data_IF_781391358170
#
_entry.id   IF_781391358170
#
_cell.length_a   1.000
_cell.length_b   1.000
_cell.length_c   1.000
_cell.angle_alpha   90.00
_cell.angle_beta   90.00
_cell.angle_gamma   90.00
#
_symmetry.space_group_name_H-M   'P 1'
#
loop_
_entity.id
_entity.type
_entity.pdbx_description
1 polymer ?
#
# COMPACT_ATOMS: atom_id res chain seq x y z
N UNK A 1 -48.54 -38.09 -25.93
CA UNK A 1 -48.03 -37.52 -24.22
C UNK A 1 -47.02 -36.43 -24.24
N UNK A 2 -47.39 -35.43 -23.67
CA UNK A 2 -46.98 -34.33 -23.55
C UNK A 2 -46.20 -33.95 -22.16
N UNK A 3 -44.87 -33.98 -22.61
CA UNK A 3 -43.52 -34.10 -21.17
C UNK A 3 -43.55 -32.80 -20.92
N UNK A 4 -44.27 -32.47 -19.63
CA UNK A 4 -44.15 -31.27 -19.28
C UNK A 4 -42.16 -31.04 -17.87
N UNK A 5 -41.30 -30.35 -19.00
CA UNK A 5 -39.97 -29.99 -18.66
C UNK A 5 -39.94 -28.60 -17.45
N UNK A 6 -40.12 -29.23 -16.43
CA UNK A 6 -40.12 -28.53 -14.71
C UNK A 6 -39.00 -27.52 -14.89
N UNK A 7 -38.42 -26.39 -15.12
CA UNK A 7 -37.30 -25.68 -15.37
C UNK A 7 -37.29 -25.20 -13.83
N UNK A 8 -36.38 -25.98 -12.95
CA UNK A 8 -36.31 -25.37 -11.69
C UNK A 8 -35.45 -24.10 -11.69
N UNK A 9 -35.54 -23.12 -11.30
CA UNK A 9 -34.87 -21.92 -10.79
C UNK A 9 -33.92 -22.27 -9.71
N UNK A 10 -32.71 -22.46 -9.94
CA UNK A 10 -31.63 -22.41 -8.65
C UNK A 10 -31.08 -20.60 -8.45
N UNK A 11 -32.35 -20.10 -7.65
CA UNK A 11 -31.68 -18.70 -7.17
C UNK A 11 -30.66 -19.49 -6.09
N UNK A 12 -29.74 -18.57 -6.39
CA UNK A 12 -28.05 -18.58 -5.69
C UNK A 12 -28.66 -17.28 -5.24
N UNK A 13 -28.63 -17.89 -3.64
CA UNK A 13 -29.06 -16.39 -2.68
C UNK A 13 -27.41 -15.87 -2.58
N UNK A 14 -27.11 -14.94 -3.36
CA UNK A 14 -25.60 -14.56 -3.08
C UNK A 14 -26.11 -13.64 -1.60
N UNK A 15 -25.88 -14.40 -0.55
CA UNK A 15 -25.76 -13.69 0.86
C UNK A 15 -24.46 -12.78 0.66
N UNK A 16 -24.74 -11.48 0.89
CA UNK A 16 -24.19 -10.87 1.14
C UNK A 16 -22.60 -11.03 2.25
N UNK A 17 -22.09 -11.99 1.81
CA UNK A 17 -20.75 -12.23 3.30
C UNK A 17 -20.56 -11.09 4.14
N UNK A 18 -20.47 -11.13 5.27
CA UNK A 18 -20.57 -10.01 6.27
C UNK A 18 -19.11 -10.02 6.22
N UNK A 19 -19.19 -8.25 6.36
CA UNK A 19 -17.16 -7.91 6.84
C UNK A 19 -17.29 -8.53 7.77
N UNK A 20 -15.88 -8.72 7.92
CA UNK A 20 -14.92 -9.91 9.08
C UNK A 20 -14.29 -8.73 9.92
N UNK A 21 -14.27 -8.51 10.81
CA UNK A 21 -13.05 -7.78 11.65
C UNK A 21 -11.77 -9.08 12.17
N UNK A 22 -10.85 -8.94 10.95
CA UNK A 22 -9.98 -9.42 11.21
C UNK A 22 -8.77 -9.26 11.93
N UNK A 23 -8.13 -9.47 13.15
CA UNK A 23 -6.65 -9.36 13.77
C UNK A 23 -5.70 -9.94 13.71
N UNK A 24 -4.64 -9.56 12.95
CA UNK A 24 -3.02 -10.43 13.02
C UNK A 24 -2.65 -11.03 14.30
N UNK A 25 -2.91 -12.55 14.39
CA UNK A 25 -2.32 -13.13 15.92
C UNK A 25 -1.11 -13.67 15.55
N UNK A 26 -0.62 -13.94 14.11
CA UNK A 26 -0.13 -15.23 13.54
C UNK A 26 -0.01 -16.33 14.44
N UNK A 27 1.18 -16.74 14.55
CA UNK A 27 1.32 -18.42 15.49
C UNK A 27 0.04 -18.45 16.38
N UNK A 28 -0.37 -17.65 17.49
CA UNK A 28 -1.02 -17.89 18.30
C UNK A 28 -2.35 -17.50 17.59
N UNK A 29 -3.05 -16.89 16.62
CA UNK A 29 -4.66 -16.58 16.18
C UNK A 29 -5.06 -18.44 15.97
N UNK A 30 -5.02 -19.57 16.43
CA UNK A 30 -5.23 -20.64 16.04
C UNK A 30 -3.96 -21.26 15.73
N UNK A 31 -4.55 -22.76 15.72
CA UNK A 31 -3.88 -24.61 15.91
C UNK A 31 -3.60 -24.36 14.57
N UNK A 32 -2.72 -23.62 14.22
CA UNK A 32 -1.10 -24.18 13.00
C UNK A 32 -0.96 -23.21 11.95
N UNK A 33 -1.00 -21.92 12.59
CA UNK A 33 -0.56 -20.93 11.39
C UNK A 33 0.85 -20.83 11.31
N UNK A 34 1.21 -20.21 10.43
CA UNK A 34 3.23 -20.01 10.19
C UNK A 34 3.49 -18.94 10.94
N UNK A 35 2.56 -18.05 11.24
CA UNK A 35 3.00 -16.72 12.24
C UNK A 35 3.33 -15.62 11.13
N UNK A 36 3.47 -15.79 9.80
CA UNK A 36 4.36 -14.94 8.95
C UNK A 36 3.75 -14.86 7.79
N UNK A 37 2.75 -15.35 6.97
CA UNK A 37 1.78 -15.39 5.74
C UNK A 37 1.05 -14.82 5.97
N UNK A 38 0.89 -14.30 4.73
CA UNK A 38 -0.25 -13.06 4.79
C UNK A 38 -1.81 -13.89 4.43
N UNK A 39 -1.71 -14.88 3.49
CA UNK A 39 -1.98 -15.80 2.87
C UNK A 39 -3.01 -17.12 4.17
N UNK A 40 -2.45 -17.62 4.89
CA UNK A 40 -2.56 -18.42 5.78
C UNK A 40 -3.82 -17.92 6.87
N UNK A 41 -5.01 -18.00 6.93
CA UNK A 41 -5.92 -18.00 7.46
C UNK A 41 -5.80 -18.28 8.42
N UNK A 42 -5.21 -19.10 9.36
CA UNK A 42 -4.53 -19.75 10.44
C UNK A 42 -3.85 -18.34 11.85
N UNK A 43 -3.31 -17.60 10.60
CA UNK A 43 -2.70 -16.29 11.08
C UNK A 43 -3.11 -15.13 11.91
N UNK A 44 -4.79 -15.22 11.37
CA UNK A 44 -5.65 -14.21 11.22
C UNK A 44 -6.99 -15.11 11.95
N UNK A 45 -7.51 -14.17 13.22
CA UNK A 45 -8.32 -14.35 14.43
C UNK A 45 -9.48 -13.56 13.75
N UNK A 46 -10.48 -14.27 13.25
CA UNK A 46 -12.04 -13.50 12.94
C UNK A 46 -12.98 -13.21 14.63
N UNK A 47 -12.86 -11.89 14.43
CA UNK A 47 -13.70 -11.30 16.11
C UNK A 47 -15.20 -11.18 15.65
N UNK A 48 -15.19 -11.38 14.25
CA UNK A 48 -16.55 -11.26 14.14
C UNK A 48 -17.36 -12.68 13.75
N UNK A 49 -16.97 -13.73 13.33
CA UNK A 49 -17.41 -15.34 13.27
C UNK A 49 -16.84 -16.16 14.39
N UNK A 50 -16.05 -15.52 14.70
CA UNK A 50 -14.90 -16.30 15.89
C UNK A 50 -14.47 -17.55 14.86
N UNK A 51 -12.68 -17.57 15.06
CA UNK A 51 -11.80 -19.09 14.59
C UNK A 51 -10.98 -18.12 13.89
N UNK A 52 -10.53 -18.50 12.78
CA UNK A 52 -9.46 -18.21 11.62
C UNK A 52 -9.58 -18.25 10.59
N UNK A 53 -9.36 -17.28 9.63
CA UNK A 53 -9.77 -17.18 8.00
C UNK A 53 -8.97 -16.17 7.47
N UNK A 54 -8.58 -16.56 6.09
CA UNK A 54 -7.77 -15.35 5.49
C UNK A 54 -8.49 -14.12 4.87
N UNK A 55 -7.83 -13.25 5.25
CA UNK A 55 -8.41 -11.30 4.25
C UNK A 55 -9.14 -11.48 2.72
N UNK A 56 -9.98 -10.77 3.14
CA UNK A 56 -10.84 -11.07 1.81
C UNK A 56 -11.06 -9.38 1.54
N UNK A 57 -11.27 -8.81 0.16
CA UNK A 57 -11.72 -7.76 -0.13
C UNK A 57 -12.46 -6.91 0.81
N UNK A 58 -13.94 -7.59 1.17
CA UNK A 58 -14.99 -7.13 2.24
C UNK A 58 -14.18 -7.11 3.73
N UNK A 59 -12.91 -7.32 4.59
CA UNK A 59 -12.57 -7.18 5.58
C UNK A 59 -11.94 -6.12 6.36
N UNK A 60 -12.45 -5.74 7.25
CA UNK A 60 -11.30 -5.18 8.03
C UNK A 60 -10.33 -5.90 8.76
N UNK A 61 -9.11 -5.52 8.56
CA UNK A 61 -7.93 -5.59 9.12
C UNK A 61 -7.39 -5.37 9.69
N UNK A 62 -6.52 -5.56 11.03
CA UNK A 62 -6.14 -4.92 12.14
C UNK A 62 -5.19 -5.37 12.29
N UNK A 63 -3.70 -5.08 12.17
CA UNK A 63 -2.34 -5.01 12.53
C UNK A 63 -1.72 -4.46 13.69
N UNK A 64 -1.58 -5.25 15.09
CA UNK A 64 -0.64 -4.42 16.04
C UNK A 64 -2.40 -4.14 17.23
N UNK A 65 -2.85 -5.40 16.94
CA UNK A 65 -4.23 -5.44 17.91
C UNK A 65 -3.50 -6.22 19.46
N UNK A 66 -4.32 -5.60 20.78
CA UNK A 66 -3.79 -6.03 22.18
C UNK A 66 -3.73 -7.89 22.25
N UNK A 67 -4.54 -8.40 21.36
CA UNK A 67 -5.21 -9.30 21.79
C UNK A 67 -4.56 -10.63 21.95
N UNK A 68 -3.60 -11.00 21.26
CA UNK A 68 -3.00 -12.20 20.84
C UNK A 68 -1.48 -12.30 21.68
N UNK A 69 -0.73 -10.92 21.38
CA UNK A 69 0.60 -11.13 21.45
C UNK A 69 1.91 -11.30 20.70
N UNK A 70 1.26 -11.39 19.29
CA UNK A 70 1.63 -11.49 18.17
C UNK A 70 3.49 -11.02 17.85
N UNK A 71 4.26 -12.26 18.45
CA UNK A 71 5.92 -11.71 18.00
C UNK A 71 6.36 -11.72 16.55
N UNK A 72 5.55 -12.31 16.06
CA UNK A 72 5.80 -12.24 14.22
C UNK A 72 4.97 -11.20 13.48
N UNK A 73 5.22 -10.21 12.54
CA UNK A 73 4.63 -9.62 11.53
C UNK A 73 4.10 -10.33 10.38
N UNK A 74 2.98 -9.97 9.62
CA UNK A 74 2.86 -10.46 8.39
C UNK A 74 3.58 -9.95 7.35
N UNK A 75 4.07 -10.78 6.40
CA UNK A 75 4.44 -10.45 5.15
C UNK A 75 3.92 -11.36 3.47
N UNK A 76 3.74 -10.57 3.13
CA UNK A 76 2.71 -10.41 1.95
C UNK A 76 3.95 -10.85 0.99
N UNK A 77 4.17 -12.22 0.29
CA UNK A 77 5.01 -12.34 -0.99
C UNK A 77 4.62 -13.13 -1.49
N UNK A 78 3.14 -13.10 -1.97
CA UNK A 78 2.76 -13.80 -3.19
C UNK A 78 1.57 -12.41 -3.89
N UNK A 79 1.01 -12.69 -4.66
CA UNK A 79 0.19 -12.23 -5.56
C UNK A 79 -1.20 -12.48 -5.19
N UNK A 80 -2.57 -11.57 -5.43
CA UNK A 80 -3.37 -11.71 -5.26
C UNK A 80 -3.93 -11.66 -3.71
N UNK A 81 -3.02 -10.76 -2.84
CA UNK A 81 -3.77 -11.14 -1.26
C UNK A 81 -5.05 -9.26 -1.67
N UNK A 82 -5.68 -9.49 -0.46
CA UNK A 82 -6.73 -7.98 -0.68
C UNK A 82 -7.05 -8.05 0.85
N UNK A 83 -8.00 -7.04 0.80
CA UNK A 83 -8.59 -6.65 2.12
C UNK A 83 -9.21 -5.60 1.91
N UNK A 84 -10.22 -5.45 2.57
CA UNK A 84 -11.32 -4.62 2.68
C UNK A 84 -10.79 -3.05 3.10
N UNK A 85 -10.75 -2.99 4.45
CA UNK A 85 -9.68 -1.73 5.33
C UNK A 85 -8.72 -2.81 5.77
N UNK A 86 -7.44 -1.93 5.88
CA UNK A 86 -5.96 -2.30 6.72
C UNK A 86 -5.78 -1.29 7.32
N UNK A 87 -5.27 -1.16 8.79
CA UNK A 87 -4.95 -0.89 9.98
C UNK A 87 -3.71 -0.90 10.10
N UNK A 88 -3.01 -0.47 10.11
CA UNK A 88 -1.25 -0.94 10.63
C UNK A 88 -1.04 -0.16 11.80
N UNK A 89 -1.19 -0.47 12.72
CA UNK A 89 -0.80 -0.25 14.05
C UNK A 89 -2.10 0.48 14.88
N UNK A 90 -3.20 -0.68 15.38
CA UNK A 90 -3.98 -0.58 15.41
C UNK A 90 -4.45 0.39 16.83
N UNK A 91 -3.48 -0.30 17.88
CA UNK A 91 -3.79 -0.22 19.45
C UNK A 91 -2.13 -0.18 20.13
N UNK A 92 -1.40 -0.72 18.96
CA UNK A 92 0.02 -0.87 19.74
C UNK A 92 0.77 -1.00 18.48
N UNK A 93 2.19 -1.19 18.88
CA UNK A 93 3.38 -0.89 17.58
C UNK A 93 2.69 -1.87 16.56
N UNK A 94 3.26 -1.74 15.17
CA UNK A 94 3.24 -3.11 14.35
C UNK A 94 3.54 -2.48 12.88
N UNK A 95 4.00 -3.59 12.18
CA UNK A 95 4.46 -3.84 10.55
C UNK A 95 3.91 -4.93 9.78
N UNK A 96 4.17 -4.34 8.61
CA UNK A 96 3.69 -5.32 7.37
C UNK A 96 4.81 -5.34 6.58
N UNK A 97 5.31 -6.20 5.80
CA UNK A 97 6.26 -6.68 5.00
C UNK A 97 5.67 -6.94 4.04
N UNK A 98 6.11 -6.01 2.93
CA UNK A 98 5.58 -6.76 1.03
C UNK A 98 6.60 -6.97 0.21
N UNK A 99 7.41 -8.02 0.41
CA UNK A 99 8.36 -8.44 -0.71
C UNK A 99 7.98 -8.55 -1.96
N UNK A 100 9.22 -8.96 -2.96
CA UNK A 100 9.19 -9.26 -3.89
C UNK A 100 8.10 -10.78 -4.62
N UNK A 101 7.24 -10.15 -5.43
CA UNK A 101 6.51 -10.94 -5.87
C UNK A 101 5.25 -10.89 -5.13
N UNK A 102 5.38 -10.37 -4.10
CA UNK A 102 3.76 -9.12 -3.30
C UNK A 102 2.54 -8.84 -3.62
N UNK A 103 1.44 -8.61 -4.37
CA UNK A 103 0.75 -7.99 -4.64
C UNK A 103 -0.52 -8.36 -3.14
N UNK A 104 -1.15 -6.69 -2.97
CA UNK A 104 -1.75 -6.86 -1.94
C UNK A 104 -2.41 -5.22 -2.44
N UNK A 105 -4.39 -5.57 -2.66
CA UNK A 105 -5.12 -4.63 -2.73
C UNK A 105 -6.42 -4.13 -1.27
N UNK A 106 -5.79 -3.15 -0.70
CA UNK A 106 -6.74 -3.03 -0.05
C UNK A 106 -7.91 -1.58 -0.82
N UNK A 107 -9.01 -2.27 -0.37
CA UNK A 107 -10.23 -1.88 -1.57
C UNK A 107 -10.93 -0.36 -0.67
N UNK A 108 -10.61 -0.18 0.72
CA UNK A 108 -10.97 0.99 0.66
C UNK A 108 -9.84 1.46 1.91
N UNK A 109 -9.79 1.86 3.10
CA UNK A 109 -8.74 2.97 3.52
C UNK A 109 -7.57 1.89 4.21
N UNK A 110 -6.59 2.38 3.59
CA UNK A 110 -5.06 1.51 4.58
C UNK A 110 -4.72 2.96 4.94
N UNK A 111 -4.18 2.76 6.38
CA UNK A 111 -3.89 3.28 7.56
C UNK A 111 -2.31 3.10 7.95
N UNK A 112 -1.37 4.02 8.25
CA UNK A 112 -0.18 3.64 8.58
C UNK A 112 -0.23 4.82 9.89
N UNK A 113 -0.70 3.96 11.29
CA UNK A 113 -0.30 4.61 11.84
C UNK A 113 -2.09 4.74 12.99
N UNK A 114 -2.49 4.32 13.04
CA UNK A 114 -4.31 4.35 13.70
C UNK A 114 -4.42 5.23 14.80
N UNK A 115 -4.04 4.04 15.70
CA UNK A 115 -4.09 4.38 17.26
C UNK A 115 -2.75 4.36 18.20
N UNK A 116 -1.64 3.42 17.09
CA UNK A 116 -0.60 2.82 17.85
C UNK A 116 0.42 3.75 16.57
N UNK A 117 1.89 2.66 16.68
CA UNK A 117 2.69 2.84 15.70
C UNK A 117 2.44 2.05 14.47
N UNK A 118 2.33 2.34 13.44
CA UNK A 118 2.16 1.98 12.01
C UNK A 118 3.52 1.82 11.35
N UNK A 119 4.36 0.66 10.40
CA UNK A 119 5.24 0.64 10.15
C UNK A 119 5.01 -0.21 8.65
N UNK A 120 5.09 0.14 7.51
CA UNK A 120 5.15 -0.10 5.99
C UNK A 120 6.39 -0.69 5.62
N UNK A 121 7.17 -1.96 5.56
CA UNK A 121 7.76 -2.32 4.54
C UNK A 121 8.10 -2.40 3.40
N UNK A 122 7.99 -1.86 1.87
CA UNK A 122 8.05 -1.92 0.82
C UNK A 122 9.42 -2.62 0.60
N UNK A 123 9.89 -3.73 0.46
CA UNK A 123 11.19 -4.33 -0.26
C UNK A 123 11.11 -4.98 -1.58
N UNK A 124 9.29 -4.53 -1.75
CA UNK A 124 9.13 -5.00 -3.36
C UNK A 124 7.95 -4.98 -3.84
N UNK A 125 6.96 -5.53 -4.46
CA UNK A 125 6.06 -5.79 -5.25
C UNK A 125 4.94 -4.56 -5.27
N UNK A 126 3.99 -5.05 -4.79
CA UNK A 126 3.12 -3.94 -5.28
C UNK A 126 2.12 -3.73 -3.89
N UNK A 127 1.52 -2.48 -3.65
CA UNK A 127 0.50 -1.84 -2.64
C UNK A 127 -0.70 -1.31 -3.56
N UNK A 128 -1.46 -1.34 -3.82
CA UNK A 128 -2.82 -0.58 -4.13
C UNK A 128 -3.55 -0.36 -3.34
N UNK A 129 -3.69 0.96 -2.65
CA UNK A 129 -5.12 1.17 -1.95
C UNK A 129 -5.60 2.26 -2.41
N UNK A 130 -7.39 2.23 -2.40
CA UNK A 130 -8.46 3.35 -2.81
C UNK A 130 -7.68 4.82 -1.93
N UNK A 131 -7.65 4.80 -0.43
CA UNK A 131 -7.42 5.56 0.23
C UNK A 131 -5.95 5.20 0.93
N UNK A 132 -4.61 5.89 0.73
CA UNK A 132 -3.85 6.26 2.10
C UNK A 132 -4.38 6.80 2.82
N UNK A 133 -4.15 7.23 4.18
CA UNK A 133 -4.58 7.62 5.48
C UNK A 133 -3.16 7.72 5.86
N UNK A 134 -2.60 8.89 6.36
CA UNK A 134 -1.65 8.61 7.49
C UNK A 134 -1.68 8.66 8.75
N UNK A 135 -1.10 8.57 9.53
CA UNK A 135 -1.10 8.26 11.05
C UNK A 135 -2.62 9.49 11.45
N UNK A 136 -3.05 9.12 12.03
CA UNK A 136 -4.01 9.90 12.95
C UNK A 136 -3.56 10.67 13.87
N UNK A 137 -3.96 12.13 14.21
CA UNK A 137 -3.24 12.97 14.62
C UNK A 137 -2.94 12.75 15.60
N UNK A 138 -1.47 12.93 16.17
CA UNK A 138 -1.13 12.34 17.30
C UNK A 138 0.10 11.16 17.35
N UNK A 139 0.08 10.36 16.29
CA UNK A 139 0.24 8.80 16.18
C UNK A 139 1.22 9.10 14.94
N UNK A 140 2.18 7.51 14.86
CA UNK A 140 3.18 7.61 14.40
C UNK A 140 3.30 6.54 13.13
N UNK A 141 3.58 6.60 12.15
CA UNK A 141 3.20 6.17 10.74
C UNK A 141 4.88 6.40 10.15
N UNK A 142 5.09 5.02 9.49
CA UNK A 142 6.78 4.61 8.89
C UNK A 142 6.28 3.98 8.17
N UNK A 143 6.80 4.57 6.58
CA UNK A 143 6.63 3.67 5.16
C UNK A 143 8.36 3.83 4.74
N UNK A 144 8.92 2.18 5.06
CA UNK A 144 10.09 2.02 3.96
C UNK A 144 10.04 1.71 3.14
N UNK A 145 10.17 2.74 1.95
CA UNK A 145 9.91 2.34 0.84
C UNK A 145 11.05 2.16 0.00
N UNK A 146 11.97 1.46 0.02
CA UNK A 146 13.35 0.51 -0.16
C UNK A 146 13.61 -0.28 -1.62
N UNK A 147 11.65 0.07 -2.05
CA UNK A 147 11.37 -1.06 -3.01
C UNK A 147 10.13 -0.99 -3.86
N UNK A 148 9.92 -2.08 -4.74
CA UNK A 148 8.24 -1.66 -4.92
C UNK A 148 7.45 -0.77 -5.26
N UNK A 149 6.40 -1.22 -5.74
CA UNK A 149 5.72 0.20 -5.85
C UNK A 149 4.19 0.46 -5.04
N UNK A 150 4.10 1.86 -4.59
CA UNK A 150 2.65 1.57 -3.95
C UNK A 150 1.71 2.56 -5.05
N UNK A 151 0.69 2.06 -5.04
CA UNK A 151 -1.02 2.60 -5.74
C UNK A 151 -1.70 3.23 -5.04
N UNK A 152 -1.68 4.73 -5.09
CA UNK A 152 -3.31 5.20 -4.09
C UNK A 152 -3.68 5.94 -4.99
N UNK A 153 -4.88 6.09 -4.90
CA UNK A 153 -5.96 6.87 -5.93
C UNK A 153 -6.39 7.90 -5.37
N UNK A 154 -6.16 8.27 -3.37
CA UNK A 154 -6.09 8.94 -2.86
C UNK A 154 -4.99 9.01 -1.78
N UNK A 155 -4.24 10.04 -1.79
CA UNK A 155 -3.17 10.33 -0.03
C UNK A 155 -3.51 11.54 0.70
N UNK A 156 -4.17 10.87 2.00
CA UNK A 156 -4.40 12.40 2.30
C UNK A 156 -3.04 12.39 3.64
N UNK A 157 -1.99 13.51 3.06
CA UNK A 157 -1.06 13.65 3.60
C UNK A 157 -1.31 14.01 4.90
N UNK A 158 -0.76 14.02 5.92
CA UNK A 158 -0.74 14.71 7.62
C UNK A 158 0.55 15.36 7.29
N UNK A 159 0.68 16.45 7.70
CA UNK A 159 1.85 17.87 7.80
C UNK A 159 1.88 17.42 9.30
N UNK A 160 2.12 16.80 10.18
CA UNK A 160 2.40 16.81 11.39
C UNK A 160 3.51 16.04 12.07
N UNK A 161 4.25 15.65 10.83
CA UNK A 161 6.00 15.23 11.14
C UNK A 161 6.35 13.82 12.04
N UNK A 162 5.22 13.55 12.81
CA UNK A 162 4.97 12.11 13.39
C UNK A 162 4.43 11.02 12.05
N UNK A 163 4.33 11.66 10.53
CA UNK A 163 4.33 10.27 9.64
C UNK A 163 5.58 10.38 8.99
N UNK A 164 6.62 9.61 8.52
CA UNK A 164 7.61 9.68 7.28
C UNK A 164 7.75 8.76 6.24
N UNK A 165 8.37 9.29 5.58
CA UNK A 165 8.65 8.42 4.34
C UNK A 165 9.91 8.40 4.14
N UNK A 166 10.57 6.86 4.37
CA UNK A 166 12.47 6.67 3.86
C UNK A 166 12.11 6.16 2.32
N UNK A 167 12.53 6.84 1.46
CA UNK A 167 12.28 6.47 0.12
C UNK A 167 13.87 5.94 -0.43
N UNK A 168 14.46 4.78 -1.11
CA UNK A 168 15.40 4.17 -1.19
C UNK A 168 14.97 3.42 -2.61
N UNK A 169 16.45 2.91 -2.85
CA UNK A 169 16.40 2.07 -4.53
C UNK A 169 15.10 1.90 -5.50
N UNK A 170 14.47 1.32 -5.90
CA UNK A 170 13.53 0.94 -6.86
C UNK A 170 11.85 1.67 -6.19
N UNK A 171 12.14 2.57 -4.68
CA UNK A 171 10.83 2.08 -4.37
C UNK A 171 10.25 3.44 -5.24
N UNK A 172 8.89 3.64 -5.51
CA UNK A 172 7.89 4.28 -5.91
C UNK A 172 6.74 4.85 -5.03
N UNK A 173 5.80 5.68 -4.80
CA UNK A 173 5.00 6.11 -4.83
C UNK A 173 3.84 6.76 -5.75
N UNK A 174 2.50 6.39 -6.41
CA UNK A 174 1.81 7.03 -7.67
C UNK A 174 0.58 7.33 -6.74
N UNK A 175 0.29 8.25 -6.94
CA UNK A 175 -0.86 9.08 -6.02
C UNK A 175 -1.92 9.56 -7.15
N UNK A 176 -3.34 9.34 -7.18
CA UNK A 176 -4.03 10.07 -8.19
C UNK A 176 -4.47 11.80 -8.16
N UNK A 177 -4.26 12.82 -8.95
CA UNK A 177 -4.29 13.84 -8.88
C UNK A 177 -2.94 14.67 -8.68
N UNK A 178 -2.67 15.86 -8.78
CA UNK A 178 -1.46 16.90 -8.43
C UNK A 178 -1.29 16.82 -7.17
N UNK A 179 0.03 16.57 -6.40
CA UNK A 179 0.20 16.49 -5.01
C UNK A 179 1.46 16.70 -4.92
N UNK A 180 2.17 17.66 -5.49
CA UNK A 180 3.45 17.49 -6.11
C UNK A 180 4.06 18.58 -4.35
N UNK A 181 3.04 19.70 -4.79
CA UNK A 181 3.19 20.99 -3.69
C UNK A 181 2.59 19.92 -2.31
N UNK A 182 2.18 19.11 -1.45
CA UNK A 182 1.86 18.32 -0.94
C UNK A 182 3.46 17.83 -0.38
N UNK A 183 3.87 16.62 -1.22
CA UNK A 183 4.74 15.93 -1.50
C UNK A 183 6.45 17.22 -1.35
N UNK A 184 6.73 18.17 -2.23
CA UNK A 184 7.47 19.11 -2.13
C UNK A 184 7.42 19.70 -0.57
N UNK A 185 6.39 19.71 -0.12
CA UNK A 185 6.16 20.30 1.11
C UNK A 185 7.00 19.32 2.46
N UNK A 186 6.47 18.21 2.34
CA UNK A 186 7.65 16.66 3.53
C UNK A 186 8.62 16.50 3.17
N UNK A 187 8.98 16.71 1.79
CA UNK A 187 10.56 16.71 1.24
C UNK A 187 11.01 17.78 2.17
N UNK A 188 11.16 19.18 1.88
CA UNK A 188 11.12 20.46 2.26
C UNK A 188 11.41 20.24 3.85
N UNK A 189 10.36 19.77 4.39
CA UNK A 189 10.70 19.63 6.19
C UNK A 189 10.84 18.08 6.61
N UNK A 190 11.94 17.63 5.33
CA UNK A 190 12.28 16.01 6.03
C UNK A 190 11.95 14.99 6.52
N UNK A 191 10.03 15.04 6.12
CA UNK A 191 9.26 14.21 6.57
C UNK A 191 9.48 13.18 5.73
N UNK A 192 9.44 13.44 4.68
CA UNK A 192 9.60 12.44 3.29
C UNK A 192 11.38 12.23 3.05
N UNK A 193 12.25 11.08 3.13
CA UNK A 193 13.74 11.41 3.32
C UNK A 193 13.80 10.44 1.94
N UNK A 194 14.79 10.50 1.27
CA UNK A 194 15.78 9.44 0.49
C UNK A 194 16.70 9.85 -0.47
N UNK A 195 17.42 8.91 -0.94
CA UNK A 195 18.57 9.39 -1.95
C UNK A 195 18.60 10.29 -2.59
N UNK A 196 19.81 11.08 -3.38
CA UNK A 196 19.96 11.76 -4.53
C UNK A 196 18.95 12.14 -5.29
N UNK A 197 18.59 13.14 -5.68
CA UNK A 197 17.43 13.18 -5.98
C UNK A 197 16.00 13.04 -6.40
N UNK A 198 15.77 12.45 -4.78
CA UNK A 198 14.72 12.32 -4.81
C UNK A 198 14.03 13.63 -4.76
N UNK A 199 12.05 13.25 -6.16
CA UNK A 199 11.35 13.71 -6.40
C UNK A 199 10.14 14.14 -6.13
N UNK A 200 9.12 14.69 -6.35
CA UNK A 200 7.90 14.90 -7.00
C UNK A 200 7.38 14.97 -8.33
N UNK A 201 6.70 14.33 -8.96
CA UNK A 201 7.07 14.72 -10.43
C UNK A 201 5.16 14.51 -11.09
N UNK A 202 4.25 15.24 -11.33
CA UNK A 202 3.11 15.17 -12.01
C UNK A 202 2.61 14.88 -13.47
N UNK A 203 2.09 14.00 -13.73
CA UNK A 203 1.74 13.51 -15.17
C UNK A 203 0.49 14.13 -15.49
N UNK A 204 0.37 15.09 -16.43
CA UNK A 204 -1.16 15.67 -16.53
C UNK A 204 -1.89 14.66 -17.44
N UNK A 205 -1.36 13.59 -18.03
CA UNK A 205 -1.74 12.25 -19.21
C UNK A 205 -2.44 11.28 -18.25
N UNK A 206 -1.96 10.90 -17.16
CA UNK A 206 -2.24 10.26 -16.14
C UNK A 206 -3.16 10.23 -15.15
N UNK A 207 -2.83 11.76 -14.63
CA UNK A 207 -3.35 12.47 -13.80
C UNK A 207 -3.17 12.24 -12.76
N UNK A 208 -1.54 11.70 -12.53
CA UNK A 208 -0.92 11.21 -11.42
C UNK A 208 0.31 11.75 -10.93
N UNK A 209 0.53 12.03 -9.72
CA UNK A 209 1.56 12.70 -8.92
C UNK A 209 2.59 10.94 -8.85
N UNK A 210 4.15 10.94 -9.18
CA UNK A 210 5.05 9.94 -8.78
C UNK A 210 5.82 10.77 -7.90
N UNK A 211 5.69 10.14 -6.42
CA UNK A 211 7.61 9.96 -5.77
C UNK A 211 8.20 9.02 -6.22
N UNK A 212 9.38 9.39 -5.89
CA UNK A 212 10.47 8.29 -6.44
C UNK A 212 12.17 8.75 -6.40
N UNK A 213 13.05 8.13 -6.52
CA UNK A 213 14.12 9.06 -6.91
C UNK A 213 14.27 8.47 -8.57
N UNK A 214 14.26 9.71 -8.96
CA UNK A 214 14.36 9.19 -11.00
C UNK A 214 15.66 8.78 -10.95
N UNK A 215 15.71 7.20 -11.91
CA UNK A 215 16.31 6.62 -12.55
C UNK A 215 17.83 7.25 -13.02
N UNK A 216 19.07 7.72 -13.10
CA UNK A 216 20.08 8.42 -13.73
C UNK A 216 19.57 8.42 -15.76
N UNK A 217 18.93 7.39 -15.68
CA UNK A 217 18.86 7.23 -17.76
C UNK A 217 17.85 8.27 -17.83
N UNK A 218 17.05 8.48 -17.25
CA UNK A 218 16.12 9.91 -17.68
C UNK A 218 16.34 11.29 -17.64
N UNK A 219 17.27 11.32 -17.19
CA UNK A 219 18.23 12.64 -16.88
C UNK A 219 19.04 12.74 -18.48
N UNK A 220 19.72 11.62 -18.27
CA UNK A 220 20.88 11.23 -19.20
C UNK A 220 19.87 11.42 -21.22
N UNK A 221 18.67 11.19 -20.76
CA UNK A 221 17.59 10.80 -22.16
C UNK A 221 17.24 12.53 -22.63
N UNK A 222 16.89 13.33 -20.99
CA UNK A 222 16.55 14.41 -21.41
C UNK A 222 17.93 15.61 -21.65
N UNK A 223 19.06 15.05 -21.30
CA UNK A 223 19.90 16.03 -21.94
C UNK A 223 20.50 15.27 -23.54
N UNK A 224 19.92 13.99 -23.66
CA UNK A 224 20.44 13.65 -25.03
C UNK A 224 19.37 13.91 -25.96
N UNK A 225 17.86 14.33 -25.87
CA UNK A 225 16.53 14.76 -26.84
C UNK A 225 16.36 16.03 -26.13
N UNK A 226 17.04 16.78 -25.39
CA UNK A 226 16.71 18.10 -25.42
C UNK A 226 18.20 19.35 -25.57
N UNK A 227 19.09 18.57 -25.02
CA UNK A 227 20.02 19.37 -25.01
C UNK A 227 21.09 19.47 -26.36
N UNK A 228 20.85 18.82 -26.66
CA UNK A 228 21.74 18.58 -28.37
C UNK A 228 21.19 19.27 -29.37
N UNK A 229 19.92 19.67 -29.44
CA UNK A 229 19.11 19.97 -30.47
C UNK A 229 19.23 21.82 -30.40
N UNK A 230 19.82 22.33 -29.18
CA UNK A 230 20.40 23.67 -29.22
C UNK A 230 21.66 24.43 -29.62
N UNK A 231 22.51 23.53 -30.05
CA UNK A 231 23.38 23.64 -30.60
C UNK A 231 24.08 23.55 -32.04
N UNK A 232 22.98 23.42 -33.00
CA UNK A 232 22.96 23.29 -34.18
C UNK A 232 22.00 24.49 -34.73
N UNK A 233 22.61 25.52 -34.79
CA UNK A 233 21.76 26.95 -34.71
C UNK A 233 23.35 28.06 -35.27
N UNK A 234 24.55 27.86 -35.88
CA UNK A 234 25.01 28.64 -36.15
C UNK A 234 26.51 28.91 -37.62
N UNK A 235 26.07 27.96 -38.83
CA UNK A 235 26.94 27.87 -39.25
C UNK A 235 26.46 27.82 -41.13
N UNK A 236 25.24 28.80 -41.53
CA UNK A 236 25.24 28.99 -43.12
C UNK A 236 24.62 30.39 -43.08
N UNK A 237 25.52 31.37 -43.50
CA UNK A 237 25.45 32.73 -43.79
C UNK A 237 26.97 32.93 -44.79
N UNK A 238 26.66 32.33 -46.15
CA UNK A 238 27.17 32.48 -47.23
C UNK A 238 26.05 33.02 -48.43
#
# INVERSE_FOLDING_TARGET
MKKLLTLAAIVAMAGSVQAAILGWGGAEAGAGGDGTTWADGNNWFDFTNGGTAAPTSGDQVNIGGSVWGATTQPTVSSAGQVAGDLILGNTLASQLDINVGGDLAVAGIFYVGNDGTGTLNMNGGTLTAATMQWANAGQVGHINLHGGTINAAVANLDGTGLTTIDVQGTGKMIVGGNQTGGFDFLIGNGWITGGAGLASSYDSGSDTTTLAIPEPATFGMVAAMGGGILFIRRKFMI
#
